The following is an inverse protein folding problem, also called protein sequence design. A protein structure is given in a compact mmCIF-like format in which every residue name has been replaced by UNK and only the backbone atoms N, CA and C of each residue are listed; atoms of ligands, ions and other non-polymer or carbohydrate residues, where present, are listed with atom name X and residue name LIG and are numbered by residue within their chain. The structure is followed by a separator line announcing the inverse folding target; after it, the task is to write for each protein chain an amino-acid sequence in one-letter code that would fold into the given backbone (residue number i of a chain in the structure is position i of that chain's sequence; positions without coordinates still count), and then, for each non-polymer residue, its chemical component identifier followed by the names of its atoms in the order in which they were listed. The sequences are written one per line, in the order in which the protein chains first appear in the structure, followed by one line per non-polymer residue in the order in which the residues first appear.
data_IF_541869985409
#
_entry.id   IF_541869985409
#
_cell.length_a   1.000
_cell.length_b   1.000
_cell.length_c   1.000
_cell.angle_alpha   90.00
_cell.angle_beta   90.00
_cell.angle_gamma   90.00
#
_symmetry.space_group_name_H-M   'P 1'
#
loop_
_entity.id
_entity.type
_entity.pdbx_description
1 polymer ?
#
# COMPACT_ATOMS: atom_id res chain seq x y z
N UNK A 1 8.69 -23.65 -17.18
CA UNK A 1 8.98 -22.02 -18.34
C UNK A 1 10.49 -21.44 -17.69
N UNK A 2 10.66 -21.14 -18.43
CA UNK A 2 12.18 -20.38 -17.71
C UNK A 2 11.90 -19.15 -16.89
N UNK A 3 12.34 -18.77 -15.81
CA UNK A 3 11.98 -17.44 -15.44
C UNK A 3 12.67 -16.14 -15.59
N UNK A 4 11.47 -15.26 -16.12
CA UNK A 4 12.28 -14.48 -16.15
C UNK A 4 11.84 -12.96 -15.21
N UNK A 5 13.44 -11.73 -15.59
CA UNK A 5 13.49 -10.79 -14.77
C UNK A 5 12.81 -9.91 -15.59
N UNK A 6 11.53 -9.28 -14.71
CA UNK A 6 11.29 -8.16 -15.45
C UNK A 6 11.78 -6.77 -15.86
N UNK A 7 12.76 -6.68 -14.77
CA UNK A 7 13.49 -5.36 -15.03
C UNK A 7 15.40 -5.49 -14.38
N UNK A 8 16.26 -6.34 -15.39
CA UNK A 8 17.34 -6.78 -15.08
C UNK A 8 18.25 -5.75 -15.56
N UNK A 9 17.50 -4.70 -16.84
CA UNK A 9 18.84 -3.78 -17.31
C UNK A 9 19.08 -3.00 -16.08
N UNK A 10 18.18 -2.63 -15.16
CA UNK A 10 17.82 -1.55 -14.45
C UNK A 10 18.73 -2.33 -13.01
N UNK A 11 18.82 -3.02 -12.91
CA UNK A 11 19.02 -3.86 -11.26
C UNK A 11 21.05 -4.40 -11.62
N UNK A 12 21.46 -4.48 -12.98
CA UNK A 12 22.74 -4.46 -13.48
C UNK A 12 23.34 -3.30 -13.49
N UNK A 13 22.65 -2.01 -13.76
CA UNK A 13 23.17 -0.49 -13.63
C UNK A 13 23.42 -0.25 -12.14
N UNK A 14 22.10 -0.48 -11.22
CA UNK A 14 22.15 0.32 -9.98
C UNK A 14 22.68 -0.12 -8.97
N UNK A 15 22.57 -1.74 -9.18
CA UNK A 15 23.17 -2.77 -8.25
C UNK A 15 24.52 -3.46 -8.43
N UNK A 16 25.27 -2.56 -8.85
CA UNK A 16 26.54 -3.35 -9.29
C UNK A 16 27.05 -4.23 -8.58
N UNK A 17 27.63 -3.54 -7.41
CA UNK A 17 28.23 -4.60 -6.39
C UNK A 17 27.48 -5.73 -6.34
N UNK A 18 26.05 -5.69 -5.47
CA UNK A 18 25.30 -6.76 -5.31
C UNK A 18 24.92 -7.81 -6.24
N UNK A 19 24.97 -7.55 -8.20
CA UNK A 19 24.86 -8.05 -9.01
C UNK A 19 26.71 -8.81 -9.17
N UNK A 20 27.37 -8.24 -8.82
CA UNK A 20 28.45 -8.72 -8.90
C UNK A 20 28.57 -9.95 -8.03
N UNK A 21 28.09 -10.09 -6.26
CA UNK A 21 28.19 -10.77 -5.46
C UNK A 21 27.00 -11.63 -5.41
N UNK A 22 26.15 -11.81 -6.76
CA UNK A 22 25.14 -12.38 -6.69
C UNK A 22 25.51 -13.55 -8.12
N UNK A 23 26.33 -12.86 -9.05
CA UNK A 23 27.60 -13.82 -10.16
C UNK A 23 27.88 -14.90 -9.71
N UNK A 24 28.89 -14.30 -8.35
CA UNK A 24 30.18 -15.00 -7.66
C UNK A 24 29.39 -16.13 -7.15
N UNK A 25 28.33 -15.87 -6.04
CA UNK A 25 27.11 -17.00 -5.29
C UNK A 25 26.80 -18.13 -6.39
N UNK A 26 26.18 -17.54 -7.67
CA UNK A 26 25.70 -18.57 -8.69
C UNK A 26 26.58 -19.15 -9.14
N UNK A 27 27.84 -18.65 -9.56
CA UNK A 27 29.05 -19.77 -9.77
C UNK A 27 28.85 -20.95 -8.89
N UNK A 28 29.12 -20.52 -7.37
CA UNK A 28 29.50 -21.14 -6.42
C UNK A 28 28.09 -22.30 -6.35
N UNK A 29 27.45 -22.14 -6.52
CA UNK A 29 25.35 -23.05 -6.59
C UNK A 29 25.41 -24.07 -7.82
N UNK A 30 26.42 -23.72 -8.72
CA UNK A 30 26.37 -24.21 -10.46
C UNK A 30 27.34 -25.09 -10.42
N UNK A 31 29.18 -24.85 -9.61
CA UNK A 31 29.67 -26.02 -8.92
C UNK A 31 29.13 -27.00 -8.36
N UNK A 32 28.69 -26.54 -6.45
CA UNK A 32 27.92 -27.33 -6.01
C UNK A 32 27.09 -28.45 -6.45
N UNK A 33 26.17 -27.81 -7.37
CA UNK A 33 24.61 -28.37 -7.61
C UNK A 33 24.64 -28.90 -8.88
N UNK A 34 26.13 -28.72 -9.41
CA UNK A 34 26.18 -29.28 -10.93
C UNK A 34 24.63 -28.96 -11.69
N UNK A 35 24.03 -27.31 -11.89
CA UNK A 35 23.51 -26.95 -12.43
C UNK A 35 23.73 -26.01 -13.25
N UNK A 36 22.92 -25.08 -13.98
CA UNK A 36 23.58 -23.87 -14.73
C UNK A 36 21.42 -22.76 -13.83
N UNK A 37 22.50 -21.69 -13.92
CA UNK A 37 21.83 -20.28 -13.20
C UNK A 37 21.09 -19.42 -14.17
N UNK A 38 19.90 -19.17 -14.49
CA UNK A 38 19.99 -18.46 -16.00
C UNK A 38 20.04 -16.93 -15.49
N UNK A 39 20.44 -16.24 -16.25
CA UNK A 39 20.83 -14.47 -15.89
C UNK A 39 19.87 -14.19 -15.44
N UNK A 40 18.61 -13.88 -15.79
CA UNK A 40 17.67 -13.12 -14.70
C UNK A 40 17.56 -13.85 -13.66
N UNK A 41 17.61 -14.93 -13.14
CA UNK A 41 17.91 -15.97 -11.83
C UNK A 41 18.62 -14.81 -10.81
N UNK A 42 19.94 -14.67 -11.50
CA UNK A 42 20.88 -14.19 -11.06
C UNK A 42 21.00 -12.38 -10.59
N UNK A 43 19.72 -11.94 -11.46
CA UNK A 43 19.19 -10.50 -11.57
C UNK A 43 18.08 -10.44 -9.71
N UNK A 44 17.68 -11.76 -10.06
CA UNK A 44 16.59 -11.95 -8.55
C UNK A 44 17.76 -12.08 -6.88
N UNK A 45 18.83 -12.85 -7.04
CA UNK A 45 19.72 -13.00 -6.18
C UNK A 45 20.04 -11.58 -5.67
N UNK A 46 20.58 -10.52 -7.08
CA UNK A 46 21.24 -9.97 -6.56
C UNK A 46 20.20 -8.55 -6.08
N UNK A 47 18.99 -8.51 -6.32
CA UNK A 47 17.98 -8.18 -5.59
C UNK A 47 17.80 -7.97 -3.71
N UNK A 48 17.86 -9.66 -3.90
CA UNK A 48 17.48 -9.94 -2.66
C UNK A 48 18.80 -10.01 -1.59
N UNK A 49 20.18 -9.48 -2.49
CA UNK A 49 20.94 -8.63 -1.92
C UNK A 49 21.22 -7.59 -1.59
N UNK A 50 20.67 -6.97 -1.87
CA UNK A 50 20.22 -5.05 -2.24
C UNK A 50 19.40 -5.12 -1.12
N UNK A 51 18.70 -5.17 -0.15
CA UNK A 51 17.96 -5.21 0.76
C UNK A 51 18.68 -5.28 2.11
N UNK A 52 18.85 -3.83 2.02
CA UNK A 52 19.66 -3.45 2.82
C UNK A 52 18.54 -3.47 4.03
N UNK A 53 18.59 -4.20 5.01
CA UNK A 53 18.19 -4.05 6.66
C UNK A 53 18.53 -2.87 7.33
N UNK A 54 17.22 -1.75 7.14
CA UNK A 54 17.45 -0.82 7.81
C UNK A 54 18.32 0.78 6.95
N UNK A 55 18.38 0.51 5.61
CA UNK A 55 18.44 1.76 4.82
C UNK A 55 17.55 2.13 4.00
N UNK A 56 16.37 2.92 4.50
CA UNK A 56 15.28 3.46 3.80
C UNK A 56 16.33 3.81 2.63
N UNK A 57 16.19 3.96 1.33
CA UNK A 57 16.95 4.55 0.02
C UNK A 57 16.00 5.94 -0.12
N UNK A 58 16.91 6.32 -0.08
CA UNK A 58 16.51 8.04 -0.31
C UNK A 58 16.70 8.19 -1.51
N UNK A 59 15.51 7.59 -2.48
CA UNK A 59 14.57 8.13 -3.60
C UNK A 59 14.18 9.30 -2.88
N UNK A 60 14.12 10.84 -3.43
CA UNK A 60 12.95 11.49 -3.66
C UNK A 60 12.28 11.31 -4.19
N UNK A 61 11.30 10.05 -2.99
CA UNK A 61 9.87 9.98 -3.11
C UNK A 61 8.92 11.15 -2.77
N UNK A 62 8.80 11.94 -3.73
CA UNK A 62 7.68 12.79 -3.72
C UNK A 62 6.33 11.65 -2.60
N UNK A 63 6.35 11.86 -1.67
CA UNK A 63 5.03 10.85 -1.36
C UNK A 63 3.88 11.57 -1.78
N UNK A 64 2.63 10.59 -1.57
CA UNK A 64 1.64 10.88 -1.42
C UNK A 64 1.42 12.11 -0.58
N UNK A 65 0.78 12.72 -0.97
CA UNK A 65 0.25 14.18 0.27
C UNK A 65 -0.41 14.06 1.02
N UNK A 66 -0.82 13.77 2.40
CA UNK A 66 -2.53 13.53 3.00
C UNK A 66 -2.12 15.19 3.98
N UNK A 67 -3.40 15.40 3.59
CA UNK A 67 -4.61 16.42 3.84
C UNK A 67 -5.74 16.17 4.60
N UNK A 68 -5.76 16.17 6.07
CA UNK A 68 -6.89 16.32 7.00
C UNK A 68 -7.63 17.56 6.88
N UNK A 69 -8.58 17.80 6.25
CA UNK A 69 -9.86 18.28 6.90
C UNK A 69 -11.10 18.58 7.06
N UNK A 70 -11.53 18.98 7.93
CA UNK A 70 -12.35 18.67 8.94
C UNK A 70 -13.34 20.10 9.10
N UNK A 71 -14.57 19.52 9.74
CA UNK A 71 -14.92 20.47 10.26
C UNK A 71 -14.98 21.07 11.79
N UNK A 72 -14.77 22.32 12.09
CA UNK A 72 -14.65 22.57 13.67
C UNK A 72 -13.62 23.21 13.96
N UNK A 73 -12.93 23.40 14.98
CA UNK A 73 -11.50 24.45 15.37
C UNK A 73 -10.67 23.35 15.03
N UNK A 74 -10.21 22.28 15.73
CA UNK A 74 -9.32 21.93 16.01
C UNK A 74 -9.57 20.03 15.79
N UNK A 75 -10.42 19.78 15.08
CA UNK A 75 -10.44 18.12 14.70
C UNK A 75 -9.91 17.55 13.75
N UNK A 76 -9.53 18.40 12.39
CA UNK A 76 -8.59 18.03 11.70
C UNK A 76 -6.86 17.78 12.59
N UNK A 77 -6.37 19.10 13.05
CA UNK A 77 -4.99 19.11 13.84
C UNK A 77 -5.05 18.25 14.81
N UNK A 78 -6.05 18.16 15.65
CA UNK A 78 -5.96 17.30 16.89
C UNK A 78 -6.10 16.24 16.10
N UNK A 79 -6.37 14.83 15.31
CA UNK A 79 -6.32 14.03 14.84
C UNK A 79 -5.29 13.62 14.59
N UNK A 80 -4.49 14.92 13.56
CA UNK A 80 -3.25 14.33 12.67
C UNK A 80 -2.05 14.40 13.90
N UNK A 81 -2.01 15.92 14.73
CA UNK A 81 -1.43 15.73 15.82
C UNK A 81 -1.51 14.20 16.69
N UNK A 82 -2.47 13.82 17.25
CA UNK A 82 -1.86 12.52 17.48
C UNK A 82 -1.82 11.65 17.00
N UNK A 83 -2.05 11.41 15.26
CA UNK A 83 -1.56 10.56 14.36
C UNK A 83 0.02 10.57 14.12
N UNK A 84 0.70 11.81 14.23
CA UNK A 84 2.06 11.96 14.11
C UNK A 84 2.62 11.48 15.47
N UNK A 85 1.91 11.79 16.51
CA UNK A 85 2.77 11.42 18.05
C UNK A 85 3.05 9.47 18.06
N UNK A 86 1.60 8.81 17.68
CA UNK A 86 1.94 7.63 17.32
C UNK A 86 2.83 7.16 16.09
N UNK A 87 3.03 7.77 15.57
CA UNK A 87 4.12 7.30 14.19
C UNK A 87 5.32 8.16 14.26
N UNK A 88 5.95 8.73 15.07
CA UNK A 88 6.86 9.37 15.16
C UNK A 88 7.26 9.95 14.21
N UNK A 89 6.37 10.60 13.42
CA UNK A 89 6.42 11.21 12.12
C UNK A 89 5.48 12.93 11.64
N UNK A 90 6.20 13.73 10.84
CA UNK A 90 6.05 15.08 10.58
C UNK A 90 5.27 15.37 9.61
N UNK A 91 4.87 13.89 9.03
CA UNK A 91 3.90 13.93 7.67
C UNK A 91 2.50 14.86 7.42
N UNK A 92 2.32 14.80 6.34
CA UNK A 92 0.61 15.71 6.55
C UNK A 92 0.40 16.96 7.25
N UNK A 93 -0.83 17.65 6.47
CA UNK A 93 -1.37 18.84 7.31
C UNK A 93 -2.53 18.81 7.37
N UNK A 94 -2.99 19.64 8.48
CA UNK A 94 -4.77 19.72 9.08
C UNK A 94 -5.00 21.09 8.33
N UNK A 95 -6.33 21.19 8.18
CA UNK A 95 -6.87 22.14 7.50
C UNK A 95 -8.48 22.35 8.67
N UNK A 96 -8.67 22.70 9.48
CA UNK A 96 -9.76 22.94 10.16
C UNK A 96 -10.64 24.16 10.09
N UNK A 97 -11.72 23.29 9.17
CA UNK A 97 -13.20 24.58 8.62
C UNK A 97 -13.97 24.91 10.20
N UNK A 98 -14.09 25.79 10.51
CA UNK A 98 -14.38 26.31 11.60
C UNK A 98 -16.45 26.78 10.99
N UNK A 99 -17.43 26.23 11.82
CA UNK A 99 -18.33 26.39 11.31
C UNK A 99 -18.90 27.71 10.42
N UNK A 100 -18.65 29.12 11.20
CA UNK A 100 -18.84 30.66 10.07
C UNK A 100 -18.04 30.56 9.53
N UNK A 101 -17.02 29.68 8.91
CA UNK A 101 -16.30 29.36 7.85
C UNK A 101 -17.03 29.33 6.70
N UNK A 102 -17.44 29.95 5.41
CA UNK A 102 -18.47 29.28 4.14
C UNK A 102 -17.03 28.19 3.68
N UNK A 103 -17.73 27.34 2.59
CA UNK A 103 -17.25 26.24 2.32
C UNK A 103 -16.37 26.33 0.76
N UNK A 104 -16.82 27.81 0.64
CA UNK A 104 -16.03 28.68 -0.81
C UNK A 104 -14.54 29.18 -0.15
N UNK A 105 -14.76 29.69 1.04
CA UNK A 105 -13.39 30.17 1.59
C UNK A 105 -12.44 29.18 2.00
N UNK A 106 -12.83 27.90 2.49
CA UNK A 106 -12.26 26.74 2.85
C UNK A 106 -11.61 26.29 1.70
N UNK A 107 -12.38 26.01 0.39
CA UNK A 107 -11.75 25.27 -0.83
C UNK A 107 -11.03 26.60 -1.10
N UNK A 108 -10.62 28.07 -0.94
CA UNK A 108 -9.96 28.46 -1.45
C UNK A 108 -8.38 28.59 -0.78
N UNK A 109 -8.53 28.53 0.53
CA UNK A 109 -7.35 28.23 1.52
C UNK A 109 -6.93 26.94 1.21
N UNK A 110 -7.76 25.78 0.70
CA UNK A 110 -7.19 24.46 0.05
C UNK A 110 -5.77 24.79 -1.07
N UNK A 111 -7.02 25.13 -2.24
CA UNK A 111 -6.45 25.59 -3.47
C UNK A 111 -5.33 26.68 -3.07
N UNK A 112 -4.91 27.43 -2.91
CA UNK A 112 -3.95 28.36 -2.51
C UNK A 112 -2.64 27.52 -2.21
N UNK A 113 -3.23 26.86 -1.15
CA UNK A 113 -1.98 26.10 -0.26
C UNK A 113 -1.23 24.87 -1.39
N UNK A 114 -2.10 24.26 -1.88
CA UNK A 114 -1.99 23.13 -2.79
C UNK A 114 -1.10 23.70 -4.10
N UNK A 115 -1.20 25.31 -4.62
CA UNK A 115 -0.70 25.69 -5.71
C UNK A 115 0.68 26.41 -5.48
N UNK A 116 1.19 26.39 -4.01
CA UNK A 116 1.85 27.10 -3.55
C UNK A 116 2.86 25.96 -3.37
N UNK A 117 2.42 25.00 -3.18
CA UNK A 117 3.75 23.59 -2.82
C UNK A 117 3.46 22.70 -4.10
N UNK A 118 2.94 22.52 -5.00
CA UNK A 118 2.73 22.09 -5.86
C UNK A 118 3.53 20.85 -6.62
N UNK A 119 5.04 21.11 -5.86
CA UNK A 119 6.41 20.13 -5.82
C UNK A 119 6.46 18.71 -5.19
N UNK A 120 5.38 18.94 -3.93
CA UNK A 120 5.20 18.58 -2.75
C UNK A 120 4.45 17.34 -3.48
N UNK A 121 3.47 17.65 -4.08
CA UNK A 121 2.23 17.07 -4.79
C UNK A 121 2.14 16.00 -5.89
N UNK A 122 3.90 15.92 -6.95
CA UNK A 122 3.83 15.39 -7.79
C UNK A 122 3.06 14.10 -7.95
N UNK A 123 3.34 13.55 -6.81
CA UNK A 123 2.67 11.46 -6.93
C UNK A 123 1.41 11.42 -5.83
N UNK A 124 0.95 12.53 -6.42
CA UNK A 124 -1.32 12.80 -5.80
C UNK A 124 -0.94 13.15 -4.51
N UNK A 125 -2.16 13.67 -4.19
CA UNK A 125 -2.93 14.19 -2.56
C UNK A 125 -4.21 13.04 -2.61
N UNK A 126 -4.17 13.26 -1.32
CA UNK A 126 -5.29 12.36 -0.69
C UNK A 126 -5.64 13.09 0.41
N UNK A 127 -7.17 13.52 0.28
CA UNK A 127 -8.17 14.35 1.22
C UNK A 127 -8.79 13.40 2.47
N UNK A 128 -8.36 13.68 3.58
CA UNK A 128 -8.66 13.27 4.80
C UNK A 128 -9.95 14.23 5.09
N UNK A 129 -11.70 13.78 4.97
CA UNK A 129 -12.62 14.45 5.13
C UNK A 129 -13.49 14.03 6.22
N UNK A 130 -14.09 14.49 7.12
CA UNK A 130 -15.53 14.28 7.90
C UNK A 130 -16.93 13.89 6.86
N UNK A 131 -17.47 14.95 6.55
CA UNK A 131 -18.27 14.95 6.02
C UNK A 131 -18.71 15.68 4.76
N UNK A 132 -19.61 15.79 4.04
CA UNK A 132 -20.45 16.87 3.40
C UNK A 132 -20.01 17.62 2.09
N UNK A 133 -19.49 18.53 1.91
CA UNK A 133 -19.03 19.16 0.61
C UNK A 133 -17.54 18.95 0.74
N UNK A 134 -16.60 18.76 1.35
CA UNK A 134 -15.24 18.68 1.36
C UNK A 134 -14.97 17.30 0.48
N UNK A 135 -15.63 16.54 0.22
CA UNK A 135 -15.24 15.38 -0.91
C UNK A 135 -15.13 15.41 -1.81
N UNK A 136 -16.06 16.56 -2.28
CA UNK A 136 -15.80 17.42 -3.71
C UNK A 136 -14.66 17.71 -3.93
N UNK A 137 -13.86 18.69 -3.24
CA UNK A 137 -12.82 19.21 -3.13
C UNK A 137 -11.48 18.57 -4.31
N UNK A 138 -11.81 16.98 -4.28
CA UNK A 138 -10.88 16.21 -4.31
C UNK A 138 -10.74 16.56 -5.92
N UNK A 139 -12.22 16.35 -6.77
CA UNK A 139 -12.56 16.58 -8.14
C UNK A 139 -12.05 18.34 -8.61
N UNK A 140 -12.54 19.05 -7.78
CA UNK A 140 -12.06 20.74 -7.97
C UNK A 140 -10.50 20.64 -8.21
N UNK A 141 -10.26 20.40 -7.19
CA UNK A 141 -8.51 20.61 -6.97
C UNK A 141 -7.72 20.34 -7.97
N UNK A 142 -8.04 18.73 -9.20
CA UNK A 142 -7.91 17.82 -9.68
C UNK A 142 -8.00 18.84 -11.29
N UNK A 143 -9.41 18.96 -11.67
CA UNK A 143 -9.78 19.87 -12.26
C UNK A 143 -8.86 21.60 -12.69
N UNK A 144 -8.68 22.19 -11.58
CA UNK A 144 -7.69 23.83 -11.61
C UNK A 144 -6.52 22.98 -11.25
N UNK A 145 -5.70 22.53 -10.75
CA UNK A 145 -4.13 22.08 -10.74
C UNK A 145 -3.48 20.83 -11.18
N UNK A 146 -4.37 20.35 -11.95
CA UNK A 146 -3.92 18.66 -12.50
C UNK A 146 -3.26 17.62 -11.97
N UNK A 147 -3.00 18.24 -10.41
CA UNK A 147 -2.81 16.86 -9.28
C UNK A 147 -3.99 15.94 -9.12
N UNK A 148 -3.51 15.06 -9.05
CA UNK A 148 -4.13 13.70 -8.87
C UNK A 148 -4.64 13.77 -7.68
N UNK A 149 -5.93 13.42 -7.07
CA UNK A 149 -6.74 13.93 -6.03
C UNK A 149 -7.79 12.85 -5.65
N UNK A 150 -7.54 12.23 -4.45
CA UNK A 150 -8.66 11.65 -3.84
C UNK A 150 -8.94 12.12 -2.55
N UNK A 151 -10.34 11.64 -2.44
CA UNK A 151 -11.19 12.19 -1.33
C UNK A 151 -11.97 10.78 -0.13
N UNK A 152 -11.34 10.35 0.96
CA UNK A 152 -11.95 9.31 1.53
C UNK A 152 -12.97 10.55 2.61
N UNK A 153 -14.03 10.12 2.98
CA UNK A 153 -14.84 10.97 3.91
C UNK A 153 -15.23 9.59 5.17
N UNK A 154 -15.57 10.65 6.21
CA UNK A 154 -15.52 9.45 7.42
C UNK A 154 -14.72 9.23 8.09
N UNK A 155 -13.52 9.75 7.88
CA UNK A 155 -12.16 9.76 8.59
C UNK A 155 -11.99 9.97 9.91
N UNK A 156 -11.13 9.04 10.38
CA UNK A 156 -11.07 8.66 11.95
C UNK A 156 -9.54 8.61 12.20
N UNK A 157 -9.34 8.80 13.39
CA UNK A 157 -7.77 8.73 13.26
C UNK A 157 -6.98 7.83 13.09
N UNK A 158 -7.66 6.58 13.16
CA UNK A 158 -6.76 4.82 12.67
C UNK A 158 -6.70 5.36 10.73
N UNK A 159 -8.02 6.01 10.34
CA UNK A 159 -7.53 6.10 8.70
C UNK A 159 -6.75 7.43 8.56
N UNK A 160 -6.49 7.87 9.15
CA UNK A 160 -5.46 9.12 9.32
C UNK A 160 -3.95 8.58 9.67
N UNK A 161 -3.67 7.74 10.60
CA UNK A 161 -2.75 6.51 10.58
C UNK A 161 -2.25 5.43 10.00
N UNK A 162 -3.34 5.40 9.30
CA UNK A 162 -2.85 3.88 8.11
C UNK A 162 -2.71 4.94 6.74
N UNK A 163 -3.45 5.79 6.43
CA UNK A 163 -2.85 6.97 5.18
C UNK A 163 -0.90 7.39 5.39
N UNK A 164 -0.98 7.57 6.77
CA UNK A 164 -0.16 8.89 6.91
C UNK A 164 1.49 7.70 6.86
N UNK A 165 1.06 5.74 7.16
CA UNK A 165 2.13 4.94 7.29
C UNK A 165 2.08 4.63 6.19
N UNK A 166 1.10 4.15 4.98
CA UNK A 166 1.50 3.87 3.82
C UNK A 166 2.00 4.93 2.34
N UNK A 167 1.42 6.58 3.37
CA UNK A 167 2.54 7.21 1.89
C UNK A 167 3.70 7.13 2.51
N UNK A 168 4.27 7.24 3.53
CA UNK A 168 5.53 6.90 4.10
C UNK A 168 6.37 5.65 3.66
N UNK A 169 5.67 4.74 3.31
CA UNK A 169 5.95 3.66 2.80
C UNK A 169 6.01 3.78 1.09
N UNK A 170 5.85 5.05 0.55
CA UNK A 170 5.91 5.26 -0.90
C UNK A 170 4.44 4.61 -1.62
N UNK A 171 3.62 4.17 -1.14
CA UNK A 171 2.73 3.59 -1.75
C UNK A 171 2.10 4.46 -2.41
N UNK A 172 1.48 4.20 -4.09
CA UNK A 172 0.64 4.79 -4.92
C UNK A 172 -0.68 5.86 -4.52
N UNK A 173 -1.39 6.47 -5.02
CA UNK A 173 -2.31 7.39 -4.12
C UNK A 173 -3.40 6.37 -4.17
N UNK A 174 -3.71 5.68 -5.15
CA UNK A 174 -4.18 4.58 -6.07
C UNK A 174 -4.38 3.17 -4.53
N UNK A 175 -3.52 2.84 -4.49
CA UNK A 175 -3.14 1.61 -3.40
C UNK A 175 -3.72 2.20 -1.95
N UNK A 176 -3.19 3.51 -1.44
CA UNK A 176 -3.56 4.10 -0.27
C UNK A 176 -5.19 4.24 -0.18
N UNK A 177 -5.56 4.39 -0.96
CA UNK A 177 -7.06 4.81 -1.17
C UNK A 177 -7.79 3.40 -1.19
N UNK A 178 -7.77 2.48 -1.95
CA UNK A 178 -8.41 1.30 -1.89
C UNK A 178 -7.45 0.36 -0.79
N UNK A 179 -6.66 0.01 -0.22
CA UNK A 179 -6.74 -0.09 0.83
C UNK A 179 -7.53 0.15 2.47
N UNK A 180 -7.68 1.78 2.31
CA UNK A 180 -8.14 2.13 3.36
C UNK A 180 -9.62 1.78 3.03
N UNK A 181 -10.71 2.03 1.56
CA UNK A 181 -11.85 1.77 1.35
C UNK A 181 -12.24 0.18 2.27
N UNK A 182 -11.27 -1.09 1.54
CA UNK A 182 -11.49 -2.15 2.49
C UNK A 182 -11.43 -2.30 3.27
N UNK A 183 -10.69 -1.65 4.00
CA UNK A 183 -10.20 -1.51 5.39
C UNK A 183 -11.54 -1.42 6.67
N UNK A 184 -11.74 -0.08 5.71
CA UNK A 184 -12.70 0.72 6.41
C UNK A 184 -14.61 -0.55 6.26
N UNK A 185 -14.79 -0.57 5.17
CA UNK A 185 -15.83 -1.98 4.65
C UNK A 185 -15.60 -2.82 5.47
N UNK A 186 -14.08 -3.54 5.81
CA UNK A 186 -14.40 -4.83 6.32
C UNK A 186 -14.49 -5.06 8.06
N UNK A 187 -14.28 -3.63 8.60
CA UNK A 187 -14.63 -3.27 10.10
C UNK A 187 -15.61 -2.72 10.11
N UNK A 188 -16.35 -2.16 9.33
CA UNK A 188 -17.60 -2.05 9.53
C UNK A 188 -19.07 -3.29 9.34
N UNK A 189 -18.92 -4.22 8.32
CA UNK A 189 -18.66 -4.81 8.34
C UNK A 189 -18.96 -5.89 9.60
N UNK A 190 -17.57 -5.93 10.14
CA UNK A 190 -17.17 -6.89 11.31
C UNK A 190 -17.97 -6.40 12.82
N UNK A 191 -17.52 -5.18 12.54
CA UNK A 191 -18.78 -4.03 14.07
C UNK A 191 -20.06 -4.25 13.88
N UNK A 192 -20.76 -4.81 12.70
CA UNK A 192 -22.26 -4.47 12.74
C UNK A 192 -22.53 -5.94 12.32
N UNK A 193 -21.86 -6.81 11.85
CA UNK A 193 -22.45 -8.63 12.24
C UNK A 193 -22.17 -8.78 13.70
N UNK A 194 -23.49 -8.82 14.31
CA UNK A 194 -24.03 -9.53 15.43
C UNK A 194 -24.21 -10.83 14.96
N UNK A 195 -23.92 -11.69 15.70
CA UNK A 195 -24.17 -12.89 15.46
C UNK A 195 -24.80 -13.72 14.84
N UNK A 196 -25.44 -13.12 13.45
CA UNK A 196 -26.53 -13.73 12.68
C UNK A 196 -25.12 -14.85 12.10
N UNK A 197 -24.76 -15.64 12.63
CA UNK A 197 -24.62 -17.30 12.60
C UNK A 197 -25.82 -18.06 11.89
N UNK A 198 -26.38 -17.80 11.18
CA UNK A 198 -27.47 -18.36 10.36
C UNK A 198 -26.74 -18.84 9.34
N UNK A 199 -26.10 -20.29 9.67
CA UNK A 199 -26.28 -21.81 8.33
C UNK A 199 -25.70 -21.26 6.85
N UNK A 200 -24.91 -20.51 6.58
CA UNK A 200 -24.06 -21.28 5.47
C UNK A 200 -22.42 -21.75 6.31
N UNK A 201 -22.80 -23.18 6.10
CA UNK A 201 -21.52 -23.55 6.08
C UNK A 201 -20.45 -23.36 4.28
N UNK A 202 -20.36 -22.13 4.95
CA UNK A 202 -19.02 -21.80 3.79
C UNK A 202 -17.87 -22.29 4.56
N UNK A 203 -17.33 -23.59 3.44
CA UNK A 203 -16.05 -23.67 4.08
C UNK A 203 -14.64 -22.83 4.23
N UNK A 204 -14.12 -22.90 5.18
CA UNK A 204 -13.11 -21.59 5.68
C UNK A 204 -11.75 -21.81 4.29
N UNK A 205 -11.23 -21.14 3.82
CA UNK A 205 -10.12 -21.51 3.02
C UNK A 205 -8.76 -21.22 3.71
N UNK A 206 -8.18 -21.93 3.45
CA UNK A 206 -6.36 -22.22 3.32
C UNK A 206 -5.67 -21.60 2.05
N UNK A 207 -5.15 -19.99 1.66
CA UNK A 207 -4.74 -19.94 0.94
C UNK A 207 -3.19 -20.06 1.08
N UNK A 208 -2.60 -20.67 -0.37
CA UNK A 208 -0.71 -20.99 -0.20
C UNK A 208 -0.90 -20.74 -1.50
N UNK A 209 0.05 -19.64 -1.47
CA UNK A 209 0.85 -18.94 -2.39
C UNK A 209 2.29 -19.17 -2.91
N UNK A 210 2.28 -19.10 -4.27
CA UNK A 210 4.57 -18.84 -4.30
C UNK A 210 4.14 -18.29 -5.76
N UNK A 211 5.46 -17.66 -6.61
CA UNK A 211 5.26 -16.57 -6.85
C UNK A 211 4.91 -17.20 -8.42
N UNK A 212 4.78 -18.57 -8.41
CA UNK A 212 4.55 -19.18 -10.15
C UNK A 212 3.52 -19.50 -9.64
N UNK A 213 2.67 -20.04 -8.81
CA UNK A 213 1.67 -21.03 -8.10
C UNK A 213 1.75 -22.52 -8.66
N UNK A 214 3.42 -23.11 -9.13
CA UNK A 214 3.27 -24.27 -9.74
C UNK A 214 4.12 -24.86 -8.85
N UNK A 215 4.78 -23.83 -8.08
CA UNK A 215 6.06 -25.01 -7.17
C UNK A 215 6.11 -24.76 -5.81
N UNK A 216 6.52 -24.04 -4.86
CA UNK A 216 5.97 -24.22 -3.67
C UNK A 216 4.52 -24.28 -2.67
N UNK A 217 3.66 -23.56 -3.82
CA UNK A 217 2.70 -23.34 -3.34
C UNK A 217 1.60 -24.91 -3.49
N UNK A 218 2.03 -25.40 -4.56
CA UNK A 218 1.59 -26.82 -4.77
C UNK A 218 2.20 -27.68 -3.82
N UNK A 219 3.27 -28.04 -3.36
CA UNK A 219 4.59 -28.17 -2.50
C UNK A 219 3.64 -28.65 -1.06
N UNK A 220 3.25 -27.15 -0.82
CA UNK A 220 2.16 -26.53 0.36
C UNK A 220 0.85 -27.13 0.22
N UNK A 221 0.09 -27.09 -0.73
CA UNK A 221 -1.32 -27.79 -0.65
C UNK A 221 -1.30 -29.26 -0.31
N UNK A 222 -0.20 -30.04 -1.15
CA UNK A 222 0.32 -31.43 -0.61
C UNK A 222 0.17 -32.09 1.02
N UNK A 223 1.17 -30.84 1.57
CA UNK A 223 1.23 -31.20 3.16
C UNK A 223 0.20 -31.21 3.61
N UNK A 224 -0.55 -29.74 3.27
CA UNK A 224 -1.36 -29.42 4.15
C UNK A 224 -3.01 -30.00 3.96
N UNK A 225 -3.14 -30.33 2.90
CA UNK A 225 -4.40 -31.60 2.39
C UNK A 225 -3.91 -32.49 3.37
N UNK A 226 -3.18 -33.67 3.61
CA UNK A 226 -3.45 -34.25 4.52
C UNK A 226 -3.65 -34.19 6.13
N UNK A 227 -3.55 -33.23 5.94
CA UNK A 227 -4.07 -32.67 8.18
C UNK A 227 -5.13 -32.02 8.06
N UNK A 228 -6.28 -32.00 6.97
CA UNK A 228 -7.42 -30.56 7.17
C UNK A 228 -8.26 -31.51 6.27
N UNK A 229 -9.57 -31.46 6.96
CA UNK A 229 -10.79 -32.03 6.86
C UNK A 229 -11.73 -31.06 5.70
N UNK A 230 -11.19 -31.02 4.29
CA UNK A 230 -11.61 -31.05 3.25
C UNK A 230 -12.87 -30.97 3.00
N UNK A 231 -13.72 -31.67 3.80
CA UNK A 231 -15.04 -31.12 3.70
C UNK A 231 -15.34 -29.64 4.64
N UNK A 232 -14.62 -29.06 5.40
CA UNK A 232 -14.74 -27.93 6.22
C UNK A 232 -14.07 -26.88 5.88
N UNK A 233 -12.97 -27.40 4.93
CA UNK A 233 -11.90 -26.12 4.83
C UNK A 233 -11.67 -26.65 3.07
N UNK A 234 -11.34 -25.54 2.52
CA UNK A 234 -10.96 -25.77 0.70
C UNK A 234 -9.67 -25.14 1.18
N UNK A 235 -8.78 -26.16 0.18
CA UNK A 235 -7.31 -25.40 0.01
C UNK A 235 -6.96 -24.85 -1.54
N UNK A 236 -6.33 -23.29 -1.55
CA UNK A 236 -6.63 -22.63 -2.69
C UNK A 236 -4.81 -22.38 -3.13
N UNK A 237 -4.44 -22.80 -4.02
CA UNK A 237 -3.25 -22.78 -4.61
C UNK A 237 -3.16 -21.05 -5.39
N UNK A 238 -2.63 -20.33 -5.32
CA UNK A 238 -2.34 -18.98 -5.88
C UNK A 238 -0.66 -18.39 -6.30
N UNK A 239 -1.20 -17.78 -7.57
CA UNK A 239 0.09 -16.82 -7.77
C UNK A 239 0.25 -15.58 -7.05
N UNK A 240 1.33 -15.41 -6.64
CA UNK A 240 1.74 -13.84 -5.74
C UNK A 240 0.98 -12.92 -6.63
N UNK A 241 0.92 -12.89 -7.69
CA UNK A 241 1.29 -11.40 -9.05
C UNK A 241 -0.61 -11.80 -8.59
N UNK A 242 -1.31 -12.53 -8.70
CA UNK A 242 -3.27 -12.67 -8.68
C UNK A 242 -3.45 -12.41 -6.92
N UNK A 243 -2.90 -11.41 -6.60
CA UNK A 243 -3.41 -11.07 -5.16
C UNK A 243 -4.51 -10.20 -4.69
N UNK A 244 -5.15 -9.52 -6.15
CA UNK A 244 -5.80 -8.96 -6.43
C UNK A 244 -6.95 -9.35 -6.63
N UNK A 245 -7.42 -10.22 -7.14
CA UNK A 245 -8.39 -11.44 -7.77
C UNK A 245 -9.20 -11.71 -6.35
N UNK A 246 -8.70 -11.31 -4.97
CA UNK A 246 -9.67 -11.90 -3.64
C UNK A 246 -9.77 -10.78 -3.06
#
# INVERSE_FOLDING_TARGET
MPIVHPDLNRVRKKLKTEFQVALDLSTLIEEEMQLEIPFDEIGFISMFLSIQLGQKEQFPQNKVGVIVLMHGNSTASSILSASQELLDSSQGIAMDMSLDTSVNQMYQKLLNYVQENQSMFLNGLLLLTDMGSLNSFATLLYEETGIRTKAVSMTSTMIVIEALRMSEMGRSLEDIYQNIQTSFETIVREQFQTDLKDNKHSKKAIVVTCFTGEGVAAKLYERIAAFVDQAKVEIIPMQFIERETF
#
